data_IF_387418903755
#
_entry.id   IF_387418903755
#
_cell.length_a   1.000
_cell.length_b   1.000
_cell.length_c   1.000
_cell.angle_alpha   90.00
_cell.angle_beta   90.00
_cell.angle_gamma   90.00
#
_symmetry.space_group_name_H-M   'P 1'
#
loop_
_entity.id
_entity.type
_entity.pdbx_description
1 polymer ?
#
# COMPACT_ATOMS: atom_id res chain seq x y z
N UNK A 1 15.07 18.84 -17.86
CA UNK A 1 14.17 19.51 -16.56
C UNK A 1 12.85 18.45 -16.28
N UNK A 2 12.01 18.83 -17.90
CA UNK A 2 10.75 17.92 -17.28
C UNK A 2 10.80 16.38 -16.75
N UNK A 3 11.99 15.71 -17.20
CA UNK A 3 11.82 14.02 -16.89
C UNK A 3 12.52 14.28 -15.50
N UNK A 4 12.84 15.05 -14.63
CA UNK A 4 13.22 15.63 -13.45
C UNK A 4 12.32 15.55 -12.73
N UNK A 5 11.08 16.60 -13.26
CA UNK A 5 9.89 16.56 -12.48
C UNK A 5 8.72 15.94 -12.44
N UNK A 6 8.49 15.21 -13.65
CA UNK A 6 8.07 14.25 -13.89
C UNK A 6 8.49 12.79 -12.70
N UNK A 7 9.33 12.59 -12.82
CA UNK A 7 10.23 11.72 -11.77
C UNK A 7 10.14 11.53 -10.48
N UNK A 8 9.90 12.93 -10.05
CA UNK A 8 9.24 13.67 -8.72
C UNK A 8 8.24 13.42 -8.27
N UNK A 9 7.22 13.71 -9.42
CA UNK A 9 6.08 13.64 -9.28
C UNK A 9 5.30 11.93 -9.24
N UNK A 10 6.19 11.30 -9.83
CA UNK A 10 5.77 9.86 -10.02
C UNK A 10 6.23 9.10 -8.67
N UNK A 11 7.27 9.26 -8.04
CA UNK A 11 7.67 8.78 -6.84
C UNK A 11 6.87 9.59 -5.43
N UNK A 12 6.25 10.51 -5.97
CA UNK A 12 5.01 11.28 -4.77
C UNK A 12 4.02 10.73 -5.12
N UNK A 13 3.92 10.25 -6.00
CA UNK A 13 2.04 9.41 -6.41
C UNK A 13 2.43 7.64 -6.01
N UNK A 14 3.46 7.13 -6.14
CA UNK A 14 3.75 6.19 -5.39
C UNK A 14 3.78 5.73 -4.06
N UNK A 15 4.78 7.06 -3.62
CA UNK A 15 4.84 7.01 -2.10
C UNK A 15 3.48 7.05 -1.10
N UNK A 16 2.16 8.04 -2.51
CA UNK A 16 1.15 8.32 -1.73
C UNK A 16 -0.12 7.13 -1.42
N UNK A 17 0.23 6.27 -2.77
CA UNK A 17 -0.27 4.92 -3.03
C UNK A 17 0.16 4.22 -2.06
N UNK A 18 1.41 4.16 -1.80
CA UNK A 18 2.12 2.62 -0.81
C UNK A 18 1.70 3.18 0.67
N UNK A 19 1.93 4.32 1.31
CA UNK A 19 0.98 4.76 2.91
C UNK A 19 -0.40 4.54 2.73
N UNK A 20 -0.97 5.12 1.94
CA UNK A 20 -2.75 4.48 1.73
C UNK A 20 -3.09 3.10 1.24
N UNK A 21 -2.20 2.18 1.14
CA UNK A 21 -2.31 0.93 1.10
C UNK A 21 -1.57 0.22 1.93
N UNK A 22 -0.55 0.02 2.94
CA UNK A 22 -0.22 0.17 4.10
C UNK A 22 -1.20 0.53 5.29
N UNK A 23 -1.39 2.32 5.02
CA UNK A 23 -2.52 2.28 6.20
C UNK A 23 -3.98 1.73 6.21
N UNK A 24 -4.13 1.38 5.20
CA UNK A 24 -5.34 0.63 4.96
C UNK A 24 -5.28 -0.71 5.92
N UNK A 25 -4.20 -1.44 5.15
CA UNK A 25 -4.09 -3.13 6.14
C UNK A 25 -3.79 -3.29 7.63
N UNK A 26 -3.09 -2.32 7.75
CA UNK A 26 -2.91 -1.42 9.54
C UNK A 26 -4.08 -1.27 9.91
N UNK A 27 -5.32 -0.76 9.40
CA UNK A 27 -6.39 -0.43 9.97
C UNK A 27 -7.25 -1.44 10.01
N UNK A 28 -7.51 -2.37 9.12
CA UNK A 28 -7.84 -3.35 9.21
C UNK A 28 -7.90 -4.86 9.70
N UNK A 29 -6.13 -4.92 10.13
CA UNK A 29 -5.59 -6.06 10.70
C UNK A 29 -6.53 -6.25 11.99
N UNK A 30 -6.75 -7.50 11.98
CA UNK A 30 -6.20 -8.94 11.81
C UNK A 30 -6.84 -9.22 10.50
N UNK A 31 -7.83 -9.10 10.10
CA UNK A 31 -8.64 -9.23 8.92
C UNK A 31 -7.61 -9.19 7.57
N UNK A 32 -7.76 -10.27 6.61
CA UNK A 32 -7.15 -10.26 5.51
C UNK A 32 -7.60 -9.98 4.37
N UNK A 33 -6.97 -9.94 3.34
CA UNK A 33 -7.64 -9.02 2.16
C UNK A 33 -7.01 -9.53 0.87
N UNK A 34 -7.71 -9.97 -0.15
CA UNK A 34 -6.84 -10.46 -1.35
C UNK A 34 -6.63 -9.06 -1.98
N UNK A 35 -6.00 -9.45 -3.05
CA UNK A 35 -5.24 -8.22 -3.94
C UNK A 35 -6.56 -7.28 -4.68
N UNK A 36 -7.66 -8.00 -4.90
CA UNK A 36 -8.82 -7.67 -5.75
C UNK A 36 -9.72 -6.74 -4.40
N UNK A 37 -9.54 -7.72 -3.44
CA UNK A 37 -10.42 -6.87 -2.33
C UNK A 37 -9.62 -5.77 -2.13
N UNK A 38 -8.92 -5.45 -1.93
CA UNK A 38 -7.53 -3.83 -1.70
C UNK A 38 -8.03 -3.14 -2.68
N UNK A 39 -8.16 -3.32 -3.79
CA UNK A 39 -8.09 -2.73 -5.23
C UNK A 39 -9.73 -2.13 -4.76
N UNK A 40 -10.66 -2.79 -4.62
CA UNK A 40 -12.18 -2.24 -4.69
C UNK A 40 -11.92 -1.55 -3.61
N UNK A 41 -11.63 -1.69 -2.38
CA UNK A 41 -11.42 -0.67 -1.40
C UNK A 41 -10.68 0.62 -1.66
N UNK A 42 -9.58 0.54 -2.02
CA UNK A 42 -9.35 1.63 -2.91
C UNK A 42 -9.79 2.70 -3.38
N UNK A 43 -10.05 1.43 -4.56
CA UNK A 43 -11.12 2.23 -5.63
C UNK A 43 -12.56 2.84 -4.89
N UNK A 44 -13.25 2.53 -4.09
CA UNK A 44 -14.03 3.01 -3.74
C UNK A 44 -14.33 3.89 -3.11
N UNK A 45 -13.44 4.52 -2.06
CA UNK A 45 -13.03 5.52 -1.61
C UNK A 45 -12.50 6.49 -2.17
N UNK A 46 -11.38 6.26 -3.06
CA UNK A 46 -10.97 7.52 -3.63
C UNK A 46 -10.95 7.38 -4.91
N UNK A 47 -12.00 7.02 -5.38
CA UNK A 47 -12.06 7.45 -6.90
C UNK A 47 -10.93 7.79 -7.65
N UNK A 48 -10.51 6.90 -9.12
CA UNK A 48 -9.21 7.61 -9.42
C UNK A 48 -7.95 7.87 -8.50
N UNK A 49 -7.92 7.62 -7.46
CA UNK A 49 -6.63 7.73 -6.92
C UNK A 49 -5.30 6.61 -7.01
N UNK A 50 -5.93 5.63 -7.32
CA UNK A 50 -5.25 4.51 -7.77
C UNK A 50 -5.35 3.67 -8.54
N UNK A 51 -4.76 3.61 -9.82
CA UNK A 51 -5.16 2.58 -10.72
C UNK A 51 -4.24 1.11 -10.55
N UNK A 52 -4.78 0.47 -10.98
CA UNK A 52 -4.54 -0.93 -10.55
C UNK A 52 -3.17 -1.51 -10.84
N UNK A 53 -2.17 -0.42 -12.17
CA UNK A 53 -0.91 -0.81 -11.52
C UNK A 53 0.17 -0.68 -10.41
N UNK A 54 -0.39 0.84 -9.96
CA UNK A 54 -0.06 1.61 -9.33
C UNK A 54 -0.10 0.44 -8.03
N UNK A 55 -1.20 0.15 -7.76
CA UNK A 55 -1.66 -0.72 -6.55
C UNK A 55 -0.55 -2.12 -6.24
N UNK A 56 -0.57 -2.84 -7.94
CA UNK A 56 0.28 -3.82 -7.87
C UNK A 56 2.20 -3.47 -7.40
N UNK A 57 2.30 -2.39 -8.54
CA UNK A 57 3.18 -1.76 -7.69
C UNK A 57 3.61 -1.56 -5.89
N UNK A 58 2.73 -0.69 -5.60
CA UNK A 58 3.12 -1.18 -4.20
C UNK A 58 3.08 -2.03 -3.48
N UNK A 59 1.99 -2.71 -3.60
CA UNK A 59 1.87 -4.11 -2.61
C UNK A 59 3.29 -4.51 -3.25
N UNK A 60 3.38 -4.99 -3.80
CA UNK A 60 5.51 -5.54 -4.58
C UNK A 60 6.43 -4.60 -4.19
N UNK A 61 6.24 -3.66 -3.73
CA UNK A 61 7.71 -2.41 -3.29
C UNK A 61 7.18 -2.59 -1.70
N UNK A 62 6.34 -2.32 -1.26
CA UNK A 62 6.07 -2.61 0.40
C UNK A 62 6.74 -4.03 0.77
N UNK A 63 6.20 -5.30 0.28
CA UNK A 63 6.63 -6.19 0.14
C UNK A 63 8.49 -6.54 0.27
N UNK A 64 9.02 -5.70 -0.49
CA UNK A 64 10.48 -5.97 -0.49
C UNK A 64 10.68 -5.12 -0.02
N UNK A 65 10.31 -4.21 0.57
CA UNK A 65 10.43 -3.39 2.15
C UNK A 65 10.46 -4.14 3.46
N UNK A 66 9.73 -5.03 3.22
CA UNK A 66 9.60 -6.02 4.35
C UNK A 66 8.26 -5.58 5.82
N UNK A 67 7.51 -4.60 4.96
CA UNK A 67 6.25 -4.15 5.63
C UNK A 67 4.91 -4.79 5.30
N UNK A 68 5.11 -5.33 4.10
CA UNK A 68 3.81 -6.49 3.53
C UNK A 68 4.35 -7.44 3.65
N UNK A 69 3.54 -8.81 3.26
CA UNK A 69 3.94 -10.14 2.94
C UNK A 69 2.59 -10.52 1.97
N UNK A 70 2.81 -11.40 1.12
CA UNK A 70 1.68 -12.32 0.18
C UNK A 70 1.43 -13.62 0.70
N UNK A 71 0.59 -13.92 0.62
CA UNK A 71 0.38 -15.60 1.21
C UNK A 71 -0.96 -16.12 -0.08
N UNK A 72 -0.03 -16.72 -0.45
CA UNK A 72 -1.07 -17.22 -1.58
C UNK A 72 -1.67 -15.91 -2.64
N UNK A 73 -3.28 -15.77 -2.31
CA UNK A 73 -4.09 -14.34 -2.86
C UNK A 73 -3.78 -13.15 -1.70
N UNK A 74 -3.63 -13.74 -0.26
CA UNK A 74 -4.07 -12.69 0.20
C UNK A 74 -3.15 -11.58 0.44
N UNK A 75 -3.02 -10.33 1.27
CA UNK A 75 -2.11 -9.61 1.16
C UNK A 75 -1.81 -8.95 2.99
N UNK A 76 -1.04 -8.85 3.82
CA UNK A 76 -1.29 -8.44 5.15
C UNK A 76 0.02 -7.69 5.39
N UNK A 77 0.00 -7.34 6.31
CA UNK A 77 1.23 -6.14 7.18
C UNK A 77 1.73 -7.47 7.78
N UNK A 78 3.37 -7.34 7.64
CA UNK A 78 4.10 -8.12 8.65
C UNK A 78 4.29 -7.89 10.23
N UNK A 79 4.72 -8.56 10.69
CA UNK A 79 4.47 -7.98 12.32
C UNK A 79 5.42 -6.64 12.39
N UNK A 80 6.62 -6.76 12.12
CA UNK A 80 7.23 -5.49 11.84
C UNK A 80 6.78 -4.26 12.02
N UNK A 81 5.80 -4.21 10.43
CA UNK A 81 4.78 -2.97 9.98
C UNK A 81 4.04 -2.96 11.57
N UNK A 82 3.15 -3.79 12.14
CA UNK A 82 1.94 -3.94 12.82
C UNK A 82 2.71 -3.34 14.27
N UNK A 83 4.16 -3.61 14.32
CA UNK A 83 4.54 -3.71 15.72
C UNK A 83 4.87 -1.82 15.51
N UNK A 84 5.62 -1.23 14.18
CA UNK A 84 5.75 0.28 14.38
C UNK A 84 4.68 1.08 14.34
N UNK A 85 3.73 0.57 13.65
CA UNK A 85 2.10 1.07 14.03
C UNK A 85 2.05 1.46 15.12
N UNK A 86 2.18 0.26 16.20
CA UNK A 86 1.66 0.30 17.92
C UNK A 86 2.20 1.60 18.26
N UNK A 87 4.03 1.39 18.31
CA UNK A 87 4.30 2.15 18.49
C UNK A 87 4.13 4.05 18.33
N UNK A 88 3.75 4.11 17.01
CA UNK A 88 3.73 5.09 16.52
C UNK A 88 2.20 6.11 17.31
N UNK A 89 1.39 4.80 17.60
CA UNK A 89 -0.13 5.37 17.90
C UNK A 89 -0.18 5.33 19.69
N UNK A 90 1.46 5.79 20.40
CA UNK A 90 1.60 6.26 21.45
C UNK A 90 1.35 7.62 22.03
#
# INVERSE_FOLDING_TARGET
MNETIEKWSNRGEDEAVESAVLQQLLDLHPARLTLEELKREMGADREGFADRDALERAVRDLAAAGLLYRETEFVEPTRAAIRFSQLLDR
#
